data_IF_911469900964
#
_entry.id   IF_911469900964
#
_cell.length_a   1.000
_cell.length_b   1.000
_cell.length_c   1.000
_cell.angle_alpha   90.00
_cell.angle_beta   90.00
_cell.angle_gamma   90.00
#
_symmetry.space_group_name_H-M   'P 1'
#
loop_
_entity.id
_entity.type
_entity.pdbx_description
1 polymer ?
#
# COMPACT_ATOMS: atom_id res chain seq x y z
N UNK A 1 18.39 55.40 2.17
CA UNK A 1 17.29 55.30 1.96
C UNK A 1 16.52 53.82 2.90
N UNK A 2 15.99 53.78 3.47
CA UNK A 2 15.52 52.68 4.32
C UNK A 2 14.36 51.70 3.32
N UNK A 3 14.90 50.51 2.45
CA UNK A 3 14.35 50.28 1.79
C UNK A 3 13.16 49.18 3.01
N UNK A 4 12.07 49.94 2.68
CA UNK A 4 10.95 48.89 3.51
C UNK A 4 10.62 47.28 2.94
N UNK A 5 10.32 46.32 3.83
CA UNK A 5 10.71 45.18 3.15
C UNK A 5 9.19 44.52 2.96
N UNK A 6 8.96 44.60 1.74
CA UNK A 6 7.59 43.91 0.88
C UNK A 6 7.61 42.58 1.61
N UNK A 7 6.34 42.76 1.87
CA UNK A 7 5.33 41.22 2.28
C UNK A 7 4.39 40.71 1.17
N UNK A 8 4.84 39.64 0.99
CA UNK A 8 3.65 39.21 -0.15
C UNK A 8 2.83 37.79 0.32
N UNK A 9 1.24 37.84 0.20
CA UNK A 9 0.64 36.89 0.78
C UNK A 9 0.85 35.89 0.52
N UNK A 10 0.68 34.09 0.97
CA UNK A 10 0.95 32.82 0.86
C UNK A 10 0.49 32.47 -0.38
N UNK A 11 -1.01 32.74 -0.79
CA UNK A 11 -1.27 32.30 -2.18
C UNK A 11 -0.69 33.06 -3.55
N UNK A 12 -0.40 34.33 -3.21
CA UNK A 12 0.62 34.91 -4.24
C UNK A 12 1.97 33.87 -4.54
N UNK A 13 2.38 33.45 -3.57
CA UNK A 13 4.09 32.41 -3.60
C UNK A 13 3.26 31.09 -3.71
N UNK A 14 2.24 30.40 -3.60
CA UNK A 14 2.21 29.31 -3.69
C UNK A 14 1.79 29.62 -5.56
N UNK A 15 0.89 30.75 -5.90
CA UNK A 15 0.31 30.77 -7.81
C UNK A 15 1.95 30.78 -8.40
N UNK A 16 2.94 31.20 -7.87
CA UNK A 16 3.80 31.60 -8.82
C UNK A 16 5.06 30.25 -8.56
N UNK A 17 5.27 29.77 -7.79
CA UNK A 17 5.41 28.16 -7.71
C UNK A 17 4.76 27.33 -8.39
N UNK A 18 3.42 26.98 -8.62
CA UNK A 18 2.73 26.34 -9.87
C UNK A 18 2.64 26.79 -11.02
N UNK A 19 3.16 28.26 -10.92
CA UNK A 19 3.21 28.49 -12.77
C UNK A 19 4.67 28.20 -13.11
N UNK A 20 5.63 27.96 -12.16
CA UNK A 20 7.01 27.39 -12.39
C UNK A 20 7.00 25.99 -12.32
N UNK A 21 6.12 25.55 -11.92
CA UNK A 21 5.84 23.28 -11.48
C UNK A 21 4.95 23.08 -12.98
N UNK A 22 4.28 23.93 -13.80
CA UNK A 22 3.72 23.95 -14.95
C UNK A 22 4.65 24.31 -16.36
N UNK A 23 5.79 24.83 -16.20
CA UNK A 23 7.12 24.64 -16.88
C UNK A 23 6.87 26.00 -17.66
N UNK A 24 6.86 27.44 -17.00
CA UNK A 24 7.06 28.64 -17.35
C UNK A 24 8.31 28.92 -17.03
N UNK A 25 9.16 29.59 -17.45
CA UNK A 25 10.34 30.02 -17.46
C UNK A 25 10.39 31.44 -15.88
N UNK A 26 10.85 31.32 -15.49
CA UNK A 26 11.60 32.60 -14.29
C UNK A 26 11.07 34.13 -15.10
N UNK A 27 11.55 34.45 -16.03
CA UNK A 27 11.16 35.31 -16.56
C UNK A 27 9.75 35.79 -17.23
N UNK A 28 8.84 34.74 -17.53
CA UNK A 28 7.76 35.21 -17.87
C UNK A 28 7.06 35.32 -16.49
N UNK A 29 7.50 34.48 -15.77
CA UNK A 29 6.79 34.54 -14.48
C UNK A 29 6.81 35.85 -13.75
N UNK A 30 8.15 36.70 -13.58
CA UNK A 30 8.58 37.89 -13.49
C UNK A 30 8.09 38.87 -14.15
N UNK A 31 7.73 38.71 -15.58
CA UNK A 31 6.85 39.62 -16.22
C UNK A 31 5.37 39.51 -15.81
N UNK A 32 4.69 38.61 -15.68
CA UNK A 32 3.16 38.29 -15.64
C UNK A 32 2.87 38.74 -13.76
N UNK A 33 3.97 38.64 -12.98
CA UNK A 33 3.60 39.08 -11.44
C UNK A 33 4.10 41.05 -11.22
N UNK A 34 5.19 41.05 -12.30
CA UNK A 34 5.87 42.03 -11.96
C UNK A 34 7.00 41.90 -10.22
N UNK A 35 6.85 40.63 -9.89
CA UNK A 35 7.82 40.17 -8.71
C UNK A 35 9.63 40.09 -9.27
N UNK A 36 10.35 40.35 -8.50
CA UNK A 36 11.93 40.33 -9.29
C UNK A 36 12.82 38.79 -9.39
N UNK A 37 13.12 38.37 -9.93
CA UNK A 37 13.53 36.85 -10.99
C UNK A 37 14.21 36.39 -9.21
N UNK A 38 15.35 37.17 -8.65
CA UNK A 38 15.93 36.47 -7.43
C UNK A 38 14.83 36.27 -6.21
N UNK A 39 13.47 36.90 -5.79
CA UNK A 39 12.46 36.57 -4.97
C UNK A 39 11.88 34.98 -5.28
N UNK A 40 11.33 35.35 -6.53
CA UNK A 40 10.99 33.98 -7.41
C UNK A 40 11.43 32.86 -6.91
N UNK A 41 13.08 32.36 -7.63
CA UNK A 41 14.08 31.69 -7.25
C UNK A 41 14.45 31.24 -5.82
N UNK A 42 14.08 32.39 -5.14
CA UNK A 42 14.30 32.10 -3.47
C UNK A 42 13.09 31.00 -3.16
N UNK A 43 11.95 31.32 -3.76
CA UNK A 43 10.13 30.34 -3.11
C UNK A 43 10.58 29.80 -3.97
N UNK A 44 10.60 29.26 -4.92
CA UNK A 44 10.85 27.68 -5.73
C UNK A 44 12.12 26.99 -5.07
N UNK A 45 13.13 27.20 -4.12
CA UNK A 45 13.81 26.89 -3.70
C UNK A 45 13.50 26.37 -2.36
N UNK A 46 12.94 27.31 -1.55
CA UNK A 46 12.16 26.93 -0.38
C UNK A 46 11.12 25.74 -0.26
N UNK A 47 10.18 26.00 -1.48
CA UNK A 47 9.12 25.22 -1.99
C UNK A 47 9.59 23.55 -2.11
N UNK A 48 11.13 23.60 -2.99
CA UNK A 48 11.66 22.22 -2.99
C UNK A 48 12.03 21.72 -2.21
N UNK A 49 12.92 22.85 -1.32
CA UNK A 49 13.31 21.81 -0.34
C UNK A 49 12.25 21.18 0.88
N UNK A 50 11.15 21.94 1.07
CA UNK A 50 10.17 21.63 1.80
C UNK A 50 9.14 20.07 1.42
N UNK A 51 9.00 20.48 -0.15
CA UNK A 51 8.97 19.21 -0.93
C UNK A 51 9.52 18.14 -0.42
N UNK A 52 10.82 18.17 -0.87
CA UNK A 52 12.21 17.49 -0.52
C UNK A 52 11.87 16.82 0.93
N UNK A 53 12.04 17.08 1.68
CA UNK A 53 11.57 17.03 3.10
C UNK A 53 10.53 16.43 3.23
N UNK A 54 9.14 16.85 3.25
CA UNK A 54 8.27 15.73 2.87
C UNK A 54 7.68 14.32 2.13
N UNK A 55 8.62 14.84 1.33
CA UNK A 55 8.97 13.12 0.03
C UNK A 55 9.64 12.36 1.36
N UNK A 56 10.96 12.85 2.17
CA UNK A 56 11.78 12.32 2.78
C UNK A 56 10.84 11.43 4.16
N UNK A 57 10.31 12.09 4.58
CA UNK A 57 9.50 11.80 5.60
C UNK A 57 8.33 10.72 5.34
N UNK A 58 7.98 11.10 4.35
CA UNK A 58 6.71 10.07 3.72
C UNK A 58 7.67 8.64 3.18
N UNK A 59 8.91 8.78 2.66
CA UNK A 59 9.36 7.38 2.11
C UNK A 59 9.98 7.28 3.60
N UNK A 60 10.32 7.12 4.63
CA UNK A 60 10.75 6.46 5.98
C UNK A 60 9.66 6.16 6.45
N UNK A 61 8.58 6.52 6.50
CA UNK A 61 7.33 6.25 7.41
C UNK A 61 6.58 4.86 6.57
N UNK A 62 6.60 5.11 5.01
CA UNK A 62 6.45 3.38 4.03
C UNK A 62 7.36 2.59 4.43
N UNK A 63 8.58 2.83 4.67
CA UNK A 63 9.75 1.59 4.86
C UNK A 63 9.74 1.34 6.06
N UNK A 64 9.23 2.40 7.40
CA UNK A 64 9.12 1.53 8.59
C UNK A 64 7.60 0.43 8.55
N UNK A 65 6.94 1.06 7.44
CA UNK A 65 5.33 0.42 7.63
C UNK A 65 5.62 -0.88 6.65
N UNK A 66 6.68 -0.98 5.92
CA UNK A 66 7.22 -2.11 5.13
C UNK A 66 7.73 -3.29 5.72
N UNK A 67 8.97 -2.47 6.54
CA UNK A 67 9.58 -3.41 7.55
C UNK A 67 8.73 -4.04 8.63
N UNK A 68 7.93 -3.95 9.37
CA UNK A 68 6.51 -3.94 9.58
C UNK A 68 5.93 -5.12 9.12
N UNK A 69 5.25 -5.01 7.88
CA UNK A 69 4.87 -5.83 7.16
C UNK A 69 5.50 -7.40 6.95
N UNK A 70 6.86 -7.26 7.06
CA UNK A 70 8.03 -8.11 6.63
C UNK A 70 8.23 -8.72 8.12
N UNK A 71 7.96 -8.23 8.96
CA UNK A 71 8.34 -9.05 10.29
C UNK A 71 6.85 -9.95 10.58
N UNK A 72 5.67 -9.38 10.29
CA UNK A 72 4.50 -9.63 10.62
C UNK A 72 3.98 -10.75 9.60
N UNK A 73 4.40 -10.69 8.67
CA UNK A 73 4.76 -12.07 7.45
C UNK A 73 5.35 -12.94 7.98
N UNK A 74 6.29 -12.77 8.43
CA UNK A 74 7.85 -13.76 8.69
C UNK A 74 6.87 -14.55 10.17
N UNK A 75 6.43 -14.00 11.18
CA UNK A 75 5.52 -14.29 12.19
C UNK A 75 4.17 -15.76 11.61
N UNK A 76 4.01 -14.66 10.67
CA UNK A 76 2.47 -15.87 10.11
C UNK A 76 3.49 -16.81 9.59
N UNK A 77 4.17 -17.16 9.04
CA UNK A 77 4.57 -18.00 8.37
C UNK A 77 5.30 -19.23 9.20
N UNK A 78 6.23 -18.70 9.97
CA UNK A 78 6.14 -19.68 11.43
C UNK A 78 5.09 -20.61 11.93
N UNK A 79 4.15 -19.30 12.42
CA UNK A 79 2.48 -20.22 12.65
C UNK A 79 2.52 -21.15 11.67
N UNK A 80 1.80 -20.75 10.16
CA UNK A 80 1.67 -21.64 9.23
C UNK A 80 2.24 -23.40 9.66
N UNK A 81 3.93 -22.78 9.20
CA UNK A 81 5.29 -24.14 9.12
C UNK A 81 5.06 -24.64 10.25
N UNK A 82 4.48 -24.26 11.79
CA UNK A 82 4.73 -25.27 12.95
C UNK A 82 2.90 -25.63 12.52
N UNK A 83 2.12 -24.78 12.32
CA UNK A 83 0.34 -25.77 12.38
C UNK A 83 0.66 -26.77 10.88
N UNK A 84 1.38 -26.80 9.79
CA UNK A 84 1.42 -27.44 8.64
C UNK A 84 2.90 -28.62 9.45
N UNK A 85 3.07 -28.57 10.39
CA UNK A 85 3.87 -29.93 10.82
C UNK A 85 3.16 -30.85 12.00
N UNK A 86 1.70 -30.05 12.80
CA UNK A 86 0.82 -31.18 13.10
C UNK A 86 0.27 -31.73 12.08
N UNK A 87 -0.33 -33.56 12.44
CA UNK A 87 -0.30 -34.25 11.36
C UNK A 87 -1.84 -34.44 12.05
N UNK A 88 -2.34 -33.71 10.68
CA UNK A 88 -4.11 -33.23 11.26
C UNK A 88 -4.45 -34.56 10.18
N UNK A 89 -5.45 -35.06 10.62
CA UNK A 89 -6.34 -36.66 9.25
C UNK A 89 -6.83 -35.49 8.21
N UNK A 90 -6.56 -36.83 7.14
CA UNK A 90 -7.36 -35.91 5.77
C UNK A 90 -8.28 -35.06 5.87
N UNK A 91 -9.69 -36.07 6.99
CA UNK A 91 -10.74 -36.03 6.62
C UNK A 91 -11.06 -34.69 7.40
N UNK A 92 -10.65 -34.76 8.53
CA UNK A 92 -10.57 -32.70 9.38
C UNK A 92 -10.47 -31.90 8.61
N UNK A 93 -9.67 -32.17 7.87
CA UNK A 93 -8.91 -30.50 6.71
C UNK A 93 -10.14 -30.43 5.61
N UNK A 94 -10.77 -31.11 5.44
CA UNK A 94 -11.45 -31.15 4.15
C UNK A 94 -13.01 -31.30 4.62
N UNK A 95 -12.99 -31.47 6.38
CA UNK A 95 -14.09 -30.54 6.54
C UNK A 95 -14.11 -29.31 7.53
N UNK A 96 -13.18 -28.52 7.78
CA UNK A 96 -12.81 -26.84 8.01
C UNK A 96 -12.92 -26.50 6.67
N UNK A 97 -12.28 -26.90 5.30
CA UNK A 97 -12.67 -26.59 4.10
C UNK A 97 -14.16 -26.20 3.83
N UNK A 98 -14.52 -27.09 3.89
CA UNK A 98 -15.93 -27.18 3.74
C UNK A 98 -16.76 -26.22 4.72
N UNK A 99 -16.46 -26.04 5.77
CA UNK A 99 -16.95 -24.84 7.09
C UNK A 99 -17.07 -23.93 6.51
N UNK A 100 -15.88 -23.57 5.71
CA UNK A 100 -15.20 -21.78 5.58
C UNK A 100 -15.11 -21.58 4.00
N UNK A 101 -16.28 -22.87 3.05
CA UNK A 101 -16.14 -22.27 1.92
C UNK A 101 -16.82 -20.96 1.36
N UNK A 102 -17.61 -20.74 2.07
CA UNK A 102 -18.22 -19.42 1.94
C UNK A 102 -17.87 -17.97 2.39
N UNK A 103 -17.04 -18.19 3.46
CA UNK A 103 -15.77 -16.84 3.57
C UNK A 103 -14.56 -17.02 2.47
N UNK A 104 -14.02 -18.19 2.31
CA UNK A 104 -12.59 -17.83 1.70
C UNK A 104 -12.32 -18.43 0.72
N UNK A 105 -11.58 -18.73 -0.31
CA UNK A 105 -11.38 -19.35 -1.84
C UNK A 105 -11.10 -20.65 -1.32
N UNK A 106 -11.78 -21.70 -1.55
CA UNK A 106 -11.73 -23.06 -1.93
C UNK A 106 -9.49 -24.02 -2.04
N UNK A 107 -9.47 -22.68 -3.30
CA UNK A 107 -7.76 -23.10 -3.55
C UNK A 107 -7.00 -22.14 -2.17
N UNK A 108 -7.34 -20.94 -1.31
CA UNK A 108 -6.34 -20.39 -0.65
C UNK A 108 -6.29 -21.53 0.73
N UNK A 109 -7.40 -21.66 0.68
CA UNK A 109 -7.32 -23.02 2.49
C UNK A 109 -6.54 -23.93 1.84
N UNK A 110 -7.32 -24.62 0.78
CA UNK A 110 -6.10 -26.35 0.28
C UNK A 110 -4.83 -25.69 0.11
N UNK A 111 -4.43 -24.71 -0.11
CA UNK A 111 -2.96 -24.37 -0.36
C UNK A 111 -1.99 -24.05 1.65
N UNK A 112 -3.61 -23.84 2.08
CA UNK A 112 -3.36 -23.31 3.36
C UNK A 112 -2.43 -24.86 4.70
N UNK A 113 -3.62 -25.61 3.71
CA UNK A 113 -3.92 -27.32 4.61
C UNK A 113 -2.95 -28.39 3.73
N UNK A 114 -1.82 -27.67 2.79
CA UNK A 114 -0.91 -28.50 2.38
C UNK A 114 -2.08 -29.68 1.19
N UNK A 115 -3.33 -29.33 0.47
CA UNK A 115 -3.86 -30.20 -0.49
C UNK A 115 -4.26 -29.61 -1.69
N UNK A 116 -4.66 -30.69 -2.27
CA UNK A 116 -5.13 -30.53 -3.66
C UNK A 116 -6.60 -29.65 -3.84
N UNK A 117 -6.60 -28.77 -4.40
CA UNK A 117 -8.38 -28.26 -4.72
C UNK A 117 -9.21 -29.73 -5.14
N UNK A 118 -8.51 -30.35 -6.34
CA UNK A 118 -9.06 -31.44 -7.23
C UNK A 118 -9.44 -32.24 -6.11
N UNK A 119 -8.72 -33.49 -4.73
CA UNK A 119 -8.69 -33.93 -3.90
C UNK A 119 -9.80 -33.65 -3.03
N UNK A 120 -10.19 -32.53 -2.49
CA UNK A 120 -11.50 -31.75 -2.12
C UNK A 120 -12.72 -31.90 -2.80
N UNK A 121 -12.51 -31.59 -3.86
CA UNK A 121 -13.97 -31.68 -4.68
C UNK A 121 -14.25 -32.99 -4.90
N UNK A 122 -13.32 -34.04 -5.49
CA UNK A 122 -13.16 -35.72 -5.26
C UNK A 122 -13.72 -35.41 -4.02
N UNK A 123 -13.35 -35.83 -2.51
CA UNK A 123 -13.93 -35.57 -1.50
C UNK A 123 -15.61 -35.38 -1.17
N UNK A 124 -15.98 -34.32 -1.26
CA UNK A 124 -16.89 -33.47 -1.34
C UNK A 124 -17.85 -34.56 -2.65
N UNK A 125 -17.68 -34.96 -3.94
CA UNK A 125 -18.75 -35.66 -4.56
C UNK A 125 -18.83 -37.07 -4.04
N UNK A 126 -17.65 -37.91 -3.24
CA UNK A 126 -18.00 -39.12 -2.68
C UNK A 126 -19.24 -38.77 -1.53
N UNK A 127 -18.63 -37.60 -0.76
CA UNK A 127 -19.40 -37.63 0.52
C UNK A 127 -20.94 -37.87 0.02
N UNK A 128 -21.39 -36.68 -0.59
CA UNK A 128 -22.82 -36.39 -1.28
C UNK A 128 -23.43 -37.77 -2.18
N UNK A 129 -22.45 -38.60 -2.86
CA UNK A 129 -22.92 -39.76 -3.09
C UNK A 129 -23.28 -40.65 -1.84
N UNK A 130 -22.50 -40.54 -0.44
CA UNK A 130 -22.85 -41.94 0.26
C UNK A 130 -23.90 -41.42 0.84
N UNK A 131 -24.00 -39.88 1.33
CA UNK A 131 -25.55 -39.84 1.72
C UNK A 131 -26.77 -39.80 0.85
N UNK A 132 -26.84 -39.83 -0.36
CA UNK A 132 -27.91 -40.31 -1.16
C UNK A 132 -28.07 -41.53 -1.32
N UNK A 133 -27.21 -42.25 -0.93
CA UNK A 133 -27.11 -44.28 -0.22
C UNK A 133 -27.61 -44.00 0.75
N UNK A 134 -27.84 -43.87 1.71
CA UNK A 134 -28.66 -43.91 2.86
C UNK A 134 -30.08 -43.49 3.14
N UNK A 135 -30.31 -42.46 2.30
CA UNK A 135 -31.49 -42.51 2.35
C UNK A 135 -32.67 -43.28 1.21
#
# INVERSE_FOLDING_TARGET
>A
MKQTRRTYNIETKMAIVDLYNQGKSTTEIANLTNIHRTVIYKWINIHKKHTALSENERIKDLEKKIMQLELANKELNIELEIFRSCQIEFEQKMQVIEKFKHQYSVSKMCKAFNTNTKRYYRWLSSRRNNEERTE
#
